data_IF_734039502622
#
_entry.id   IF_734039502622
#
_cell.length_a   1.000
_cell.length_b   1.000
_cell.length_c   1.000
_cell.angle_alpha   90.00
_cell.angle_beta   90.00
_cell.angle_gamma   90.00
#
_symmetry.space_group_name_H-M   'P 1'
#
loop_
_entity.id
_entity.type
_entity.pdbx_description
1 polymer ?
#
# COMPACT_ATOMS: atom_id res chain seq x y z
N UNK A 1 0.31 34.12 2.89
CA UNK A 1 -0.69 33.28 1.78
C UNK A 1 -0.19 31.85 1.72
N UNK A 2 -1.34 30.94 1.42
CA UNK A 2 -0.56 29.75 1.57
C UNK A 2 0.33 28.96 0.43
N UNK A 3 1.47 28.51 0.75
CA UNK A 3 2.17 27.83 -0.43
C UNK A 3 1.95 26.29 -0.75
N UNK A 4 1.20 25.86 -1.82
CA UNK A 4 0.89 24.62 -2.23
C UNK A 4 1.62 23.94 -2.77
N UNK A 5 2.48 23.20 -2.59
CA UNK A 5 3.31 22.57 -3.51
C UNK A 5 2.75 20.93 -3.86
N UNK A 6 2.88 20.24 -5.76
CA UNK A 6 1.88 19.73 -6.26
C UNK A 6 3.43 18.99 -6.61
N UNK A 7 2.68 17.55 -6.68
CA UNK A 7 3.41 16.04 -7.39
C UNK A 7 2.61 15.41 -8.08
N UNK A 8 3.25 14.53 -9.00
CA UNK A 8 2.28 13.67 -9.80
C UNK A 8 1.98 12.38 -9.27
N UNK A 9 2.10 12.42 -7.41
CA UNK A 9 1.39 11.41 -6.92
C UNK A 9 2.53 9.91 -6.79
N UNK A 10 3.36 10.30 -7.70
CA UNK A 10 4.90 8.75 -6.80
C UNK A 10 5.10 9.39 -5.49
N UNK A 11 5.83 8.48 -5.00
CA UNK A 11 6.44 8.39 -4.28
C UNK A 11 8.03 9.29 -3.67
N UNK A 12 8.82 9.09 -5.16
CA UNK A 12 9.43 10.24 -5.15
C UNK A 12 9.34 11.63 -5.46
N UNK A 13 7.95 11.51 -5.91
CA UNK A 13 7.48 12.91 -6.44
C UNK A 13 7.13 13.75 -4.86
N UNK A 14 6.79 13.07 -4.16
CA UNK A 14 6.15 13.29 -2.49
C UNK A 14 7.71 13.66 -1.79
N UNK A 15 8.56 12.88 -2.22
CA UNK A 15 9.96 13.56 -1.34
C UNK A 15 10.67 14.34 -2.05
N UNK A 16 10.42 14.73 -3.21
CA UNK A 16 10.94 16.02 -3.90
C UNK A 16 9.97 17.51 -3.57
N UNK A 17 8.68 17.03 -3.32
CA UNK A 17 7.50 18.21 -2.79
C UNK A 17 8.09 18.33 -1.26
N UNK A 18 8.16 16.97 -0.75
CA UNK A 18 8.32 17.44 0.99
C UNK A 18 9.99 18.38 0.78
N UNK A 19 10.73 18.23 0.22
CA UNK A 19 11.98 18.54 0.26
C UNK A 19 12.17 19.87 -0.01
N UNK A 20 11.37 20.22 -1.17
CA UNK A 20 11.45 21.70 -1.32
C UNK A 20 10.25 22.83 -0.38
N UNK A 21 9.22 22.03 -0.16
CA UNK A 21 8.60 22.23 1.18
C UNK A 21 8.93 22.89 2.32
N UNK A 22 10.14 21.86 2.64
CA UNK A 22 10.85 21.67 3.74
C UNK A 22 11.19 23.24 4.20
N UNK A 23 11.82 24.10 3.08
CA UNK A 23 12.91 25.19 3.53
C UNK A 23 11.86 26.45 3.16
N UNK A 24 10.53 26.25 2.80
CA UNK A 24 9.91 27.32 3.33
C UNK A 24 9.11 27.61 4.49
N UNK A 25 8.85 28.80 4.87
CA UNK A 25 8.35 29.31 6.36
C UNK A 25 7.37 29.79 6.35
N UNK A 26 6.31 29.22 7.43
CA UNK A 26 4.53 29.61 7.23
C UNK A 26 4.06 28.54 6.76
N UNK A 27 2.82 28.62 5.93
CA UNK A 27 1.49 28.10 5.74
C UNK A 27 2.03 27.70 4.87
N UNK A 28 1.97 25.95 4.68
CA UNK A 28 2.66 25.27 3.46
C UNK A 28 1.49 23.88 3.53
N UNK A 29 1.24 23.12 1.71
CA UNK A 29 0.43 22.21 2.05
C UNK A 29 1.40 21.87 0.77
N UNK A 30 1.19 20.02 1.17
CA UNK A 30 1.41 19.33 -0.07
C UNK A 30 0.82 18.45 -0.42
N UNK A 31 0.14 18.15 -1.82
CA UNK A 31 -0.73 17.44 -2.30
C UNK A 31 -0.43 16.46 -3.44
N UNK A 32 -1.40 15.67 -3.81
CA UNK A 32 -1.05 15.03 -4.98
C UNK A 32 -2.11 16.30 -5.79
N UNK A 33 -1.32 15.60 -7.52
CA UNK A 33 -1.76 16.56 -8.67
C UNK A 33 -3.40 16.84 -8.56
N UNK A 34 -3.55 15.13 -8.65
CA UNK A 34 -5.18 14.99 -9.11
C UNK A 34 -6.01 14.73 -7.56
N UNK A 35 -5.72 15.95 -6.33
CA UNK A 35 -6.46 16.29 -5.36
C UNK A 35 -7.58 17.32 -5.18
N UNK A 36 -8.52 16.96 -4.95
CA UNK A 36 -9.76 18.78 -4.89
C UNK A 36 -8.93 19.44 -3.88
N UNK A 37 -8.40 20.20 -4.31
CA UNK A 37 -7.52 21.18 -3.56
C UNK A 37 -8.41 22.78 -3.61
N UNK A 38 -8.31 23.54 -2.45
CA UNK A 38 -8.71 24.86 -2.62
C UNK A 38 -8.35 25.94 -3.22
N UNK A 39 -8.04 25.98 -4.81
CA UNK A 39 -7.04 26.80 -4.74
C UNK A 39 -7.55 28.63 -5.03
N UNK A 40 -8.24 29.02 -4.35
CA UNK A 40 -8.52 30.15 -4.14
C UNK A 40 -7.59 31.59 -4.10
N UNK A 41 -6.93 31.37 -2.63
CA UNK A 41 -5.93 32.07 -2.03
C UNK A 41 -4.68 31.09 -2.09
N UNK A 42 -3.95 30.03 -3.00
CA UNK A 42 -2.76 29.63 -2.59
C UNK A 42 -1.98 29.33 -3.60
N UNK A 43 -0.45 29.84 -3.41
CA UNK A 43 0.82 30.18 -4.37
C UNK A 43 1.17 28.34 -4.20
N UNK A 44 0.68 28.29 -5.82
CA UNK A 44 0.75 26.84 -6.22
C UNK A 44 2.07 26.82 -6.74
N UNK A 45 2.95 25.97 -6.53
CA UNK A 45 4.06 25.52 -7.24
C UNK A 45 3.94 23.85 -7.73
N UNK A 46 4.31 23.79 -8.51
CA UNK A 46 4.70 21.98 -9.67
C UNK A 46 5.67 21.60 -9.15
N UNK A 47 6.02 20.68 -8.13
CA UNK A 47 7.58 19.83 -8.47
C UNK A 47 7.50 18.98 -9.09
N UNK A 48 8.60 19.10 -10.15
CA UNK A 48 8.93 17.96 -11.00
C UNK A 48 9.77 16.84 -10.49
N UNK A 49 9.13 15.84 -9.95
CA UNK A 49 10.09 14.22 -10.08
C UNK A 49 11.73 14.45 -10.55
N UNK A 50 12.48 13.90 -9.26
CA UNK A 50 13.81 14.07 -9.28
C UNK A 50 14.43 12.98 -8.38
N UNK A 51 14.40 11.64 -8.60
CA UNK A 51 14.61 10.77 -8.36
C UNK A 51 16.32 10.51 -7.47
N UNK A 52 17.16 11.98 -8.38
CA UNK A 52 18.31 11.83 -7.20
C UNK A 52 17.94 12.44 -5.90
N UNK A 53 16.98 13.65 -5.95
CA UNK A 53 16.83 14.50 -5.26
C UNK A 53 15.65 13.52 -4.43
N UNK A 54 15.09 13.00 -4.86
CA UNK A 54 14.37 11.73 -4.06
C UNK A 54 14.98 10.69 -3.21
N UNK A 55 16.05 10.30 -3.78
CA UNK A 55 17.16 9.67 -2.97
C UNK A 55 17.78 10.26 -2.07
N UNK A 56 18.76 11.38 -2.22
CA UNK A 56 18.75 12.22 -0.99
C UNK A 56 18.07 12.37 0.14
N UNK A 57 16.44 12.60 -0.04
CA UNK A 57 15.86 12.83 1.05
C UNK A 57 16.05 11.57 2.17
N UNK A 58 15.36 10.59 1.22
CA UNK A 58 15.32 9.08 1.78
C UNK A 58 16.76 8.85 2.48
N UNK A 59 17.44 9.20 2.01
CA UNK A 59 19.08 8.58 2.79
C UNK A 59 18.89 9.91 3.90
N UNK A 60 18.51 10.65 3.54
CA UNK A 60 18.39 11.47 5.39
C UNK A 60 17.80 11.08 6.15
N UNK A 61 16.40 10.81 5.69
CA UNK A 61 15.21 9.85 6.97
C UNK A 61 16.01 9.25 7.56
N UNK A 62 16.61 8.04 6.37
CA UNK A 62 17.08 6.56 6.73
C UNK A 62 18.61 6.77 7.81
N UNK A 63 19.41 7.27 7.26
CA UNK A 63 20.64 7.59 8.11
C UNK A 63 20.45 8.80 9.13
N UNK A 64 20.12 9.55 9.51
CA UNK A 64 19.27 10.59 10.73
C UNK A 64 17.96 10.51 11.82
N UNK A 65 17.36 9.64 10.84
CA UNK A 65 16.35 9.05 11.64
C UNK A 65 15.64 7.55 12.25
N UNK A 66 16.54 6.65 11.51
CA UNK A 66 16.48 5.41 11.00
C UNK A 66 15.56 4.52 9.89
N UNK A 67 15.61 3.29 10.04
CA UNK A 67 14.98 2.59 9.12
C UNK A 67 13.32 2.69 9.17
N UNK A 68 13.20 2.47 10.81
CA UNK A 68 11.81 2.59 11.17
C UNK A 68 10.92 3.70 10.99
N UNK A 69 11.57 4.88 11.03
CA UNK A 69 11.09 6.32 10.81
C UNK A 69 10.41 6.21 9.22
N UNK A 70 11.93 5.66 8.45
CA UNK A 70 11.69 5.43 6.73
C UNK A 70 10.25 4.74 6.22
N UNK A 71 10.46 3.44 6.88
CA UNK A 71 9.13 2.44 7.01
C UNK A 71 7.98 3.30 7.12
N UNK A 72 7.69 4.03 8.33
CA UNK A 72 6.55 4.83 8.75
C UNK A 72 6.16 5.72 7.99
N UNK A 73 6.82 6.53 7.28
CA UNK A 73 6.70 7.12 6.68
C UNK A 73 6.45 6.77 4.75
N UNK A 74 6.87 5.45 4.52
CA UNK A 74 6.33 4.84 3.29
C UNK A 74 5.16 4.06 3.24
N UNK A 75 5.01 3.61 4.59
CA UNK A 75 3.24 3.23 4.59
C UNK A 75 2.71 4.22 5.16
N UNK A 76 2.86 5.13 5.27
CA UNK A 76 1.28 6.05 5.40
C UNK A 76 1.61 6.78 4.06
N UNK A 77 2.65 7.14 3.97
CA UNK A 77 2.01 7.41 1.65
C UNK A 77 1.03 6.54 1.14
N UNK A 78 1.28 5.16 1.54
CA UNK A 78 0.35 4.19 0.37
C UNK A 78 -1.26 3.88 1.67
N UNK A 79 -1.19 5.06 2.46
CA UNK A 79 -2.71 5.19 2.72
C UNK A 79 -3.81 5.72 2.10
N UNK A 80 -2.95 6.42 0.81
CA UNK A 80 -3.90 7.81 0.63
C UNK A 80 -4.85 8.23 1.57
N UNK A 81 -4.43 8.60 2.38
CA UNK A 81 -5.55 9.27 3.46
C UNK A 81 -5.34 10.77 2.68
N UNK A 82 -6.38 11.67 3.15
CA UNK A 82 -6.50 13.20 2.35
C UNK A 82 -5.26 13.96 3.26
N UNK A 83 -4.71 14.79 3.25
CA UNK A 83 -3.56 15.47 3.35
C UNK A 83 -2.56 14.69 3.96
N UNK A 84 -2.34 13.62 3.52
CA UNK A 84 -1.03 12.35 3.89
C UNK A 84 0.09 13.22 3.51
N UNK A 85 0.05 13.91 2.59
CA UNK A 85 1.59 14.91 2.31
C UNK A 85 2.07 15.92 3.43
N UNK A 86 0.65 16.54 3.48
CA UNK A 86 1.19 17.95 4.46
C UNK A 86 1.58 17.21 6.32
N UNK A 87 0.55 16.26 6.17
CA UNK A 87 0.99 14.94 7.15
C UNK A 87 2.73 14.77 7.43
N UNK A 88 3.23 14.01 6.31
CA UNK A 88 4.49 13.85 6.69
C UNK A 88 5.45 14.70 6.21
N UNK A 89 5.34 15.99 5.94
CA UNK A 89 6.32 17.50 6.06
C UNK A 89 5.99 17.36 7.46
N UNK A 90 5.00 17.79 8.24
CA UNK A 90 5.30 18.35 9.40
C UNK A 90 5.64 17.40 10.44
N UNK A 91 5.62 15.78 9.71
CA UNK A 91 6.24 14.69 11.01
C UNK A 91 7.50 14.97 10.85
N UNK A 92 8.32 14.65 9.47
CA UNK A 92 9.48 14.84 9.06
C UNK A 92 10.34 15.97 9.66
N UNK A 93 9.65 17.23 9.56
CA UNK A 93 10.12 18.23 10.08
C UNK A 93 9.99 18.58 11.99
N UNK A 94 9.44 17.51 12.02
CA UNK A 94 9.07 17.22 13.61
C UNK A 94 10.58 16.04 14.11
N UNK A 95 10.60 15.66 12.92
CA UNK A 95 11.57 13.55 13.47
C UNK A 95 12.93 14.54 13.51
N UNK A 96 13.39 15.58 12.47
CA UNK A 96 14.72 16.11 12.31
C UNK A 96 14.60 17.03 13.22
N UNK A 97 13.64 17.51 14.10
CA UNK A 97 14.27 18.18 15.12
C UNK A 97 14.42 17.12 16.18
N UNK A 98 14.13 16.45 16.52
CA UNK A 98 13.49 15.59 17.68
C UNK A 98 14.53 14.74 17.59
N UNK A 99 15.17 14.35 16.83
CA UNK A 99 15.54 13.10 16.32
C UNK A 99 15.04 11.75 16.38
N UNK A 100 15.79 10.49 16.32
CA UNK A 100 15.12 9.31 15.75
C UNK A 100 14.17 8.74 16.79
N UNK A 101 14.03 9.14 18.11
CA UNK A 101 12.43 8.74 18.90
C UNK A 101 11.30 9.33 19.06
N UNK A 102 11.54 10.16 18.18
CA UNK A 102 10.36 11.07 17.18
C UNK A 102 9.19 9.86 17.04
N UNK A 103 10.06 9.22 16.06
CA UNK A 103 8.58 7.96 15.63
C UNK A 103 7.98 7.54 16.78
N UNK A 104 8.20 7.31 18.07
CA UNK A 104 7.33 6.89 19.28
C UNK A 104 7.04 7.42 20.02
N UNK A 105 6.81 8.78 19.67
CA UNK A 105 5.90 9.91 20.68
C UNK A 105 4.74 9.44 19.42
N UNK A 106 3.62 8.88 20.13
CA UNK A 106 2.55 8.27 19.47
C UNK A 106 1.59 9.13 19.93
N UNK A 107 1.17 10.07 21.04
CA UNK A 107 0.40 10.98 21.48
C UNK A 107 0.61 12.23 20.99
N UNK A 108 1.83 12.75 20.02
CA UNK A 108 2.01 14.00 19.68
C UNK A 108 1.08 14.10 18.62
N UNK A 109 0.24 15.54 18.64
CA UNK A 109 -0.89 15.16 17.80
C UNK A 109 -0.29 15.64 15.58
N UNK A 110 0.94 16.06 15.77
CA UNK A 110 1.46 15.96 15.01
C UNK A 110 2.14 13.87 13.98
N UNK A 111 2.47 13.24 14.76
CA UNK A 111 2.90 11.99 14.73
C UNK A 111 1.47 10.82 14.57
N UNK A 112 0.54 11.13 15.31
CA UNK A 112 -0.69 10.12 15.75
C UNK A 112 -1.43 10.01 14.19
N UNK A 113 -1.39 11.03 13.17
CA UNK A 113 -1.86 10.61 12.03
C UNK A 113 -1.66 9.69 11.35
N UNK A 114 0.17 10.11 10.85
CA UNK A 114 1.00 9.59 10.17
C UNK A 114 1.40 8.11 11.10
N UNK A 115 1.01 7.69 11.81
CA UNK A 115 1.02 6.59 12.35
C UNK A 115 0.09 5.93 12.53
N UNK A 116 -1.35 6.31 12.46
CA UNK A 116 -2.59 5.57 12.47
C UNK A 116 -2.78 5.07 10.61
N UNK A 117 -2.12 6.62 10.31
CA UNK A 117 -2.16 6.02 8.15
C UNK A 117 -1.39 5.01 8.20
N UNK A 118 -0.41 4.58 8.72
CA UNK A 118 0.75 3.57 8.43
C UNK A 118 0.03 2.18 8.66
N UNK A 119 -0.54 2.32 9.97
CA UNK A 119 -0.89 1.00 10.86
C UNK A 119 -2.19 0.51 10.46
N UNK A 120 -3.17 1.48 9.83
CA UNK A 120 -4.20 0.83 8.84
C UNK A 120 -3.47 0.05 7.89
N UNK A 121 -2.56 0.20 7.14
CA UNK A 121 -1.66 -0.04 5.49
C UNK A 121 -0.78 -1.54 6.21
N UNK A 122 0.04 -1.22 7.16
CA UNK A 122 0.42 -2.48 7.76
C UNK A 122 -0.35 -3.42 7.57
N UNK A 123 -2.05 -3.38 8.54
CA UNK A 123 -2.60 -4.01 8.97
C UNK A 123 -3.20 -4.69 7.52
N UNK A 124 -3.45 -4.38 6.23
CA UNK A 124 -4.00 -4.45 5.30
C UNK A 124 -3.24 -5.30 4.70
N UNK A 125 -1.69 -5.38 4.63
CA UNK A 125 -0.86 -5.52 4.17
C UNK A 125 -0.67 -7.14 5.07
N UNK A 126 -0.67 -7.37 5.85
CA UNK A 126 -0.74 -8.64 7.12
C UNK A 126 -2.01 -9.24 6.54
N UNK A 127 -2.87 -8.89 6.62
CA UNK A 127 -4.29 -9.70 6.05
C UNK A 127 -4.72 -10.21 4.59
N UNK A 128 -3.73 -9.46 4.05
CA UNK A 128 -3.66 -10.22 1.96
C UNK A 128 -3.06 -10.98 2.11
N UNK A 129 -1.67 -11.14 2.91
CA UNK A 129 -0.45 -12.25 3.00
C UNK A 129 -0.90 -13.21 3.32
N UNK A 130 -2.56 -13.25 4.03
CA UNK A 130 -3.18 -14.61 4.44
C UNK A 130 -4.70 -15.10 3.30
N UNK A 131 -5.53 -13.93 3.16
CA UNK A 131 -6.36 -13.76 2.12
C UNK A 131 -6.22 -13.96 0.82
N UNK A 132 -4.82 -13.59 0.25
CA UNK A 132 -4.99 -13.92 -1.30
C UNK A 132 -4.91 -15.44 -1.89
N UNK A 133 -5.60 -15.26 -2.93
CA UNK A 133 -5.82 -16.58 -3.64
C UNK A 133 -4.95 -16.46 -4.98
N UNK A 134 -4.52 -17.23 -5.38
CA UNK A 134 -4.06 -17.36 -6.50
C UNK A 134 -4.83 -18.35 -7.31
N UNK A 135 -4.98 -18.57 -8.71
CA UNK A 135 -5.21 -19.45 -9.84
C UNK A 135 -5.17 -19.39 -10.55
N UNK A 136 -4.65 -20.64 -11.24
CA UNK A 136 -3.39 -20.93 -12.55
C UNK A 136 -3.95 -20.56 -13.24
N UNK A 137 -4.23 -19.53 -14.80
CA UNK A 137 -4.51 -19.74 -15.74
C UNK A 137 -4.27 -20.56 -16.95
N UNK A 138 -4.79 -20.68 -18.00
CA UNK A 138 -4.58 -21.51 -19.16
C UNK A 138 -3.00 -21.04 -19.97
N UNK A 139 -2.34 -20.35 -19.14
CA UNK A 139 -1.02 -19.92 -19.69
C UNK A 139 -0.07 -20.43 -18.49
N UNK A 140 -0.63 -21.01 -17.68
CA UNK A 140 0.19 -21.76 -16.97
C UNK A 140 0.54 -20.07 -15.79
N UNK A 141 0.13 -19.05 -15.95
CA UNK A 141 0.43 -17.77 -14.82
C UNK A 141 -0.46 -17.87 -13.66
N UNK A 142 -0.05 -18.05 -12.32
CA UNK A 142 -0.78 -17.60 -11.71
C UNK A 142 -1.38 -16.42 -10.91
N UNK A 143 -2.69 -16.30 -11.47
CA UNK A 143 -3.48 -14.83 -11.24
C UNK A 143 -3.96 -14.73 -9.75
N UNK A 144 -3.78 -13.55 -8.77
CA UNK A 144 -4.07 -12.79 -7.71
C UNK A 144 -4.75 -12.06 -8.10
N UNK A 145 -6.34 -11.96 -7.92
CA UNK A 145 -7.11 -10.70 -8.34
C UNK A 145 -7.41 -10.09 -6.41
N UNK A 146 -7.73 -8.97 -6.56
CA UNK A 146 -7.96 -8.31 -5.48
C UNK A 146 -8.48 -7.06 -5.16
N UNK A 147 -9.23 -6.46 -4.18
CA UNK A 147 -9.06 -5.02 -4.05
C UNK A 147 -9.08 -4.47 -2.82
N UNK A 148 -7.71 -4.00 -2.47
CA UNK A 148 -7.55 -4.02 -1.63
C UNK A 148 -7.88 -2.24 -1.25
N UNK A 149 -8.40 -1.40 0.24
CA UNK A 149 -8.51 -0.40 0.31
C UNK A 149 -7.44 0.85 0.30
N UNK A 150 -6.18 0.48 0.85
CA UNK A 150 -5.01 0.99 0.35
C UNK A 150 -4.16 0.44 -0.69
N UNK A 151 -2.96 1.53 -1.23
CA UNK A 151 -2.57 0.71 -2.62
C UNK A 151 -0.76 0.41 -1.98
N UNK A 152 -1.52 -1.31 -1.82
CA UNK A 152 -0.68 -2.29 -1.61
C UNK A 152 0.24 -3.25 -1.86
N UNK A 153 0.05 -3.05 -2.87
CA UNK A 153 0.74 -3.75 -4.14
C UNK A 153 1.72 -4.18 -3.93
N UNK A 154 2.68 -3.14 -4.12
CA UNK A 154 4.13 -2.24 -4.43
C UNK A 154 4.72 -3.58 -2.71
N UNK A 155 3.93 -3.03 -1.40
CA UNK A 155 4.10 -3.92 -0.42
C UNK A 155 3.80 -5.45 -0.65
N UNK A 156 3.18 -5.61 -0.80
CA UNK A 156 2.74 -7.32 -1.14
C UNK A 156 3.96 -7.62 -1.86
N UNK A 157 4.07 -7.89 -2.97
CA UNK A 157 5.09 -8.29 -4.19
C UNK A 157 6.35 -9.01 -3.57
N UNK A 158 6.94 -8.17 -2.33
CA UNK A 158 8.23 -8.89 -1.82
C UNK A 158 7.70 -10.21 -1.51
N UNK A 159 6.49 -9.98 -0.92
CA UNK A 159 6.30 -11.54 0.23
C UNK A 159 6.05 -13.10 -0.91
N UNK A 160 5.36 -12.27 -1.61
CA UNK A 160 4.96 -13.68 -2.88
C UNK A 160 5.78 -13.90 -3.55
N UNK A 161 6.93 -13.14 -3.81
CA UNK A 161 8.10 -12.97 -4.68
C UNK A 161 8.79 -14.30 -3.98
N UNK A 162 8.68 -14.47 -2.78
CA UNK A 162 9.88 -14.72 -1.68
C UNK A 162 9.12 -16.24 -1.61
N UNK A 163 7.57 -16.42 -1.31
CA UNK A 163 7.05 -17.11 -1.62
C UNK A 163 6.08 -18.28 -2.13
N UNK A 164 6.41 -17.93 -3.86
CA UNK A 164 5.93 -18.12 -4.99
C UNK A 164 7.27 -18.43 -5.95
N UNK A 165 8.67 -18.11 -5.46
CA UNK A 165 9.12 -17.95 -6.52
C UNK A 165 9.70 -18.72 -7.43
N UNK A 166 8.96 -20.01 -7.32
CA UNK A 166 9.09 -20.95 -8.48
C UNK A 166 7.95 -21.05 -9.44
N UNK A 167 6.98 -19.85 -9.20
CA UNK A 167 5.66 -19.63 -10.32
C UNK A 167 5.84 -18.31 -10.99
N UNK A 168 5.51 -18.31 -12.12
CA UNK A 168 4.86 -16.92 -12.45
C UNK A 168 3.95 -16.30 -11.93
N UNK A 169 4.10 -15.19 -11.42
CA UNK A 169 2.19 -14.97 -10.91
C UNK A 169 2.12 -13.53 -11.27
N UNK A 170 1.24 -13.25 -11.42
CA UNK A 170 -0.09 -11.58 -11.22
C UNK A 170 -0.34 -11.22 -10.20
N UNK A 171 -0.07 -10.20 -9.73
CA UNK A 171 -0.61 -9.59 -8.12
C UNK A 171 -1.81 -8.64 -9.11
N UNK A 172 -3.04 -8.61 -9.18
CA UNK A 172 -3.70 -7.77 -9.55
C UNK A 172 -4.83 -6.79 -8.19
N UNK A 173 -4.22 -5.27 -8.17
CA UNK A 173 -5.01 -4.94 -8.10
C UNK A 173 -6.64 -4.25 -8.99
N UNK A 174 -7.54 -4.32 -8.99
CA UNK A 174 -8.48 -4.86 -9.94
C UNK A 174 -9.23 -3.24 -9.28
N UNK A 175 -9.18 -2.90 -8.32
CA UNK A 175 -9.78 -1.17 -8.37
C UNK A 175 -8.76 -0.03 -8.57
N UNK A 176 -7.07 -0.24 -8.70
CA UNK A 176 -6.39 0.55 -9.28
C UNK A 176 -5.85 0.15 -10.64
N UNK A 177 -6.31 -0.74 -11.76
CA UNK A 177 -6.08 -1.58 -12.44
C UNK A 177 -3.97 -1.34 -12.12
N UNK A 178 -3.67 -1.66 -10.99
CA UNK A 178 -2.21 -2.27 -11.19
C UNK A 178 -2.13 -3.33 -10.32
N UNK A 179 -0.97 -3.46 -11.35
CA UNK A 179 -0.43 -5.27 -10.97
C UNK A 179 0.94 -5.27 -11.02
N UNK A 180 1.34 -6.09 -9.69
CA UNK A 180 2.55 -6.83 -9.57
C UNK A 180 2.45 -7.81 -10.70
N UNK A 181 3.88 -7.87 -11.50
CA UNK A 181 4.46 -9.57 -12.13
C UNK A 181 5.63 -9.96 -11.90
N UNK A 182 5.58 -10.77 -11.68
CA UNK A 182 6.87 -11.70 -11.10
C UNK A 182 7.27 -12.69 -12.56
N UNK A 183 8.43 -12.94 -12.87
CA UNK A 183 8.92 -13.52 -13.20
C UNK A 183 9.75 -14.61 -12.98
N UNK A 184 9.60 -15.44 -11.69
CA UNK A 184 10.44 -16.58 -10.80
C UNK A 184 11.98 -15.43 -10.69
N UNK A 185 12.02 -14.66 -10.95
CA UNK A 185 13.21 -14.16 -10.80
C UNK A 185 13.14 -12.19 -10.32
N UNK A 186 12.51 -11.77 -10.69
CA UNK A 186 12.46 -10.21 -10.35
C UNK A 186 11.02 -9.45 -10.12
N UNK A 187 10.38 -8.78 -9.67
CA UNK A 187 8.89 -8.21 -10.16
C UNK A 187 8.93 -6.51 -10.23
N UNK A 188 8.05 -6.53 -11.03
CA UNK A 188 7.76 -5.11 -11.60
C UNK A 188 6.35 -4.81 -11.13
N UNK A 189 5.58 -3.45 -11.54
CA UNK A 189 4.51 -2.77 -11.27
C UNK A 189 4.33 -2.35 -13.12
N UNK A 190 2.91 -2.58 -13.24
CA UNK A 190 2.56 -1.89 -14.79
C UNK A 190 0.91 -1.67 -14.35
N UNK A 191 0.00 -0.98 -14.97
CA UNK A 191 -1.24 -1.08 -15.15
C UNK A 191 -1.56 -2.55 -15.93
N UNK A 192 -3.05 -2.93 -15.34
CA UNK A 192 -3.71 -3.72 -16.01
C UNK A 192 -5.03 -3.83 -16.23
N UNK A 193 -5.70 -3.66 -17.44
CA UNK A 193 -7.10 -3.51 -16.82
C UNK A 193 -8.09 -4.86 -16.81
N UNK A 194 -8.78 -4.81 -15.95
CA UNK A 194 -9.62 -5.86 -15.70
C UNK A 194 -10.03 -6.85 -16.75
N UNK A 195 -9.20 -7.78 -17.34
CA UNK A 195 -9.87 -8.97 -17.88
C UNK A 195 -10.32 -10.17 -17.93
N UNK A 196 -11.23 -10.92 -18.41
CA UNK A 196 -11.88 -11.94 -18.02
C UNK A 196 -11.22 -12.98 -18.21
N UNK A 197 -10.62 -13.39 -17.04
CA UNK A 197 -9.67 -14.57 -16.88
C UNK A 197 -10.26 -15.83 -16.81
N UNK A 198 -9.41 -16.78 -18.28
CA UNK A 198 -9.48 -18.57 -18.64
C UNK A 198 -8.67 -19.30 -17.54
N UNK A 199 -9.21 -19.86 -16.42
CA UNK A 199 -8.76 -20.81 -15.62
C UNK A 199 -8.45 -21.80 -16.33
N UNK A 200 -7.38 -22.83 -16.23
CA UNK A 200 -7.20 -23.60 -16.41
C UNK A 200 -7.96 -24.42 -16.35
N UNK A 201 -7.82 -25.84 -17.42
CA UNK A 201 -8.88 -26.88 -16.67
C UNK A 201 -8.85 -27.47 -15.16
N UNK A 202 -7.45 -28.00 -14.54
CA UNK A 202 -7.29 -28.43 -13.71
C UNK A 202 -7.43 -27.03 -12.83
N UNK A 203 -7.38 -25.80 -12.53
CA UNK A 203 -8.06 -24.89 -11.40
C UNK A 203 -9.34 -25.29 -10.70
N UNK A 204 -10.17 -26.07 -11.39
CA UNK A 204 -11.74 -26.05 -11.14
C UNK A 204 -11.95 -27.77 -9.66
N UNK A 205 -10.84 -28.62 -10.02
CA UNK A 205 -10.47 -29.48 -9.67
C UNK A 205 -9.40 -28.85 -8.24
N UNK A 206 -8.81 -28.63 -8.45
CA UNK A 206 -8.16 -27.90 -7.48
C UNK A 206 -9.04 -26.55 -6.11
N UNK A 207 -9.81 -26.08 -6.51
CA UNK A 207 -10.65 -24.93 -6.29
C UNK A 207 -11.33 -26.15 -4.79
N UNK A 208 -12.05 -26.90 -5.87
CA UNK A 208 -12.90 -28.32 -5.35
C UNK A 208 -12.53 -29.06 -3.95
N UNK A 209 -10.97 -29.49 -4.19
CA UNK A 209 -10.24 -30.04 -3.39
C UNK A 209 -10.20 -28.77 -2.00
N UNK A 210 -9.43 -27.57 -2.55
CA UNK A 210 -9.65 -26.54 -1.19
C UNK A 210 -10.82 -26.84 -0.64
N UNK A 211 -12.10 -26.27 -1.44
CA UNK A 211 -13.18 -26.69 -0.70
C UNK A 211 -13.72 -27.31 0.47
N UNK A 212 -13.14 -28.70 -0.25
CA UNK A 212 -13.03 -29.88 0.62
C UNK A 212 -12.69 -29.55 2.16
N UNK A 213 -10.90 -29.61 1.77
CA UNK A 213 -10.41 -29.27 3.11
C UNK A 213 -10.88 -28.52 3.65
N UNK A 214 -11.76 -27.29 3.50
CA UNK A 214 -11.61 -26.31 4.53
C UNK A 214 -13.17 -26.48 5.20
N UNK A 215 -13.96 -27.32 4.73
CA UNK A 215 -14.98 -27.74 5.17
C UNK A 215 -14.67 -28.97 6.19
N UNK A 216 -13.85 -29.78 6.19
CA UNK A 216 -13.66 -30.38 6.93
C UNK A 216 -12.57 -30.30 8.14
N UNK A 217 -12.38 -29.16 7.88
CA UNK A 217 -10.73 -29.29 8.88
C UNK A 217 -11.72 -27.89 10.08
N UNK A 218 -12.75 -27.76 9.55
CA UNK A 218 -13.73 -26.87 10.52
C UNK A 218 -14.10 -27.65 11.47
N UNK A 219 -13.76 -27.08 12.87
CA UNK A 219 -13.82 -27.52 14.46
C UNK A 219 -15.83 -26.88 14.40
N UNK A 220 -16.73 -27.26 14.10
CA UNK A 220 -18.05 -26.81 14.46
C UNK A 220 -18.09 -25.97 15.42
N UNK A 221 -17.71 -26.54 16.50
CA UNK A 221 -17.81 -26.06 17.81
C UNK A 221 -17.01 -24.64 18.33
N UNK A 222 -16.11 -23.99 17.16
CA UNK A 222 -15.65 -22.91 17.13
C UNK A 222 -15.76 -22.20 15.95
N UNK A 223 -16.77 -22.18 15.58
CA UNK A 223 -17.23 -21.23 14.35
C UNK A 223 -17.85 -20.16 14.95
N UNK A 224 -17.35 -18.99 14.55
CA UNK A 224 -17.47 -17.52 15.25
C UNK A 224 -17.84 -16.53 13.95
N UNK A 225 -18.80 -16.52 13.41
CA UNK A 225 -19.23 -15.64 12.42
C UNK A 225 -18.26 -14.33 12.79
N UNK A 226 -18.75 -13.74 13.73
CA UNK A 226 -18.39 -12.04 14.36
C UNK A 226 -16.96 -12.51 14.06
N UNK A 227 -16.16 -13.48 14.51
CA UNK A 227 -14.51 -13.42 14.51
C UNK A 227 -14.21 -14.02 13.00
N UNK A 228 -14.65 -14.28 13.02
CA UNK A 228 -14.15 -14.47 10.84
C UNK A 228 -14.64 -13.53 9.99
N UNK A 229 -15.98 -12.35 10.60
CA UNK A 229 -15.90 -11.21 9.79
C UNK A 229 -14.66 -10.31 10.20
N UNK A 230 -14.24 -10.09 11.86
CA UNK A 230 -13.35 -9.22 12.17
C UNK A 230 -11.79 -9.26 11.42
N UNK A 231 -11.62 -11.16 11.50
CA UNK A 231 -10.31 -11.26 10.65
C UNK A 231 -10.33 -11.53 8.92
N UNK A 232 -11.68 -11.68 8.66
CA UNK A 232 -11.92 -11.84 6.87
C UNK A 232 -12.75 -10.99 6.60
N UNK A 233 -12.57 -10.31 6.50
CA UNK A 233 -13.77 -8.59 6.33
C UNK A 233 -14.40 -9.42 4.57
N UNK A 234 -15.42 -8.99 4.88
CA UNK A 234 -16.99 -9.53 4.10
C UNK A 234 -16.24 -8.85 2.43
N UNK A 235 -15.91 -7.56 2.31
CA UNK A 235 -15.33 -6.95 1.23
C UNK A 235 -14.67 -7.69 0.45
N UNK A 236 -13.69 -9.14 1.08
CA UNK A 236 -12.61 -9.84 0.19
C UNK A 236 -13.52 -11.23 -0.33
N UNK A 237 -14.37 -11.60 0.41
CA UNK A 237 -15.25 -13.17 0.10
C UNK A 237 -15.60 -12.85 -1.27
N UNK A 238 -15.82 -12.12 -2.27
CA UNK A 238 -15.72 -12.60 -3.60
C UNK A 238 -14.29 -13.24 -4.27
N UNK A 239 -13.29 -12.81 -3.51
CA UNK A 239 -12.06 -13.52 -3.85
C UNK A 239 -12.14 -14.91 -3.04
N UNK A 240 -12.51 -14.90 -2.10
CA UNK A 240 -12.36 -16.12 -1.52
C UNK A 240 -13.19 -17.28 -2.23
N UNK A 241 -12.40 -18.48 -2.72
CA UNK A 241 -13.62 -19.61 -2.77
C UNK A 241 -13.66 -20.59 -1.77
N UNK A 242 -13.43 -20.24 -0.93
CA UNK A 242 -13.98 -21.28 0.36
C UNK A 242 -15.08 -20.60 1.04
N UNK A 243 -15.46 -19.27 0.79
CA UNK A 243 -16.76 -18.91 0.89
C UNK A 243 -18.41 -18.59 0.38
N UNK A 244 -18.73 -19.30 0.51
CA UNK A 244 -20.51 -19.69 -0.47
C UNK A 244 -20.60 -17.75 -0.23
N UNK A 245 -20.89 -17.75 -1.26
CA UNK A 245 -21.96 -16.21 -1.16
C UNK A 245 -23.24 -16.85 -0.59
#
# INVERSE_FOLDING_TARGET
MMQLFLYDGSFEGLMCAIAAAYKVKGDVAVHKKDDPVPLLLAQVQEVQTDSTQAGKVIEAIVQKLGMETFKRVSYAYFSEAPEIGTGLLHFLRYAFKTGPSAVDHLAHPIVKPVFEAARRVTREVHLMTGLLRFSETRSGIFYGAYEPTYDITTLLAPHFASRLGDQTWVLHDVKRHLAAFYDQKTWWLAELEPTAQSYSDAEDFYRSLWQTYFTHIAIQSRISARRQQQHMPKKYWKYLVEIKA
#
